data_IF_301370134183
#
_entry.id   IF_301370134183
#
_cell.length_a   1.000
_cell.length_b   1.000
_cell.length_c   1.000
_cell.angle_alpha   90.00
_cell.angle_beta   90.00
_cell.angle_gamma   90.00
#
_symmetry.space_group_name_H-M   'P 1'
#
loop_
_entity.id
_entity.type
_entity.pdbx_description
1 polymer ?
#
# COMPACT_ATOMS: atom_id res chain seq x y z
N UNK A 1 -11.69 -6.10 -12.60
CA UNK A 1 -12.37 -5.08 -12.41
C UNK A 1 -11.35 -4.13 -13.29
N UNK A 2 -12.00 -3.33 -14.62
CA UNK A 2 -10.77 -2.40 -15.29
C UNK A 2 -11.62 -0.74 -14.54
N UNK A 3 -10.67 -0.15 -14.41
CA UNK A 3 -10.59 1.38 -13.99
C UNK A 3 -10.76 2.12 -15.13
N UNK A 4 -11.32 3.47 -15.19
CA UNK A 4 -11.16 4.21 -16.30
C UNK A 4 -9.52 4.37 -16.94
N UNK A 5 -9.40 4.53 -17.94
CA UNK A 5 -8.29 5.09 -18.78
C UNK A 5 -8.11 6.45 -18.50
N UNK A 6 -6.48 6.57 -17.65
CA UNK A 6 -5.95 8.00 -17.07
C UNK A 6 -4.69 7.84 -18.44
N UNK A 7 -4.85 9.76 -18.71
CA UNK A 7 -3.55 9.69 -19.46
C UNK A 7 -1.95 9.56 -19.36
N UNK A 8 -2.15 8.97 -18.17
CA UNK A 8 -0.72 8.35 -17.46
C UNK A 8 -0.42 7.25 -18.20
N UNK A 9 -1.49 6.61 -18.39
CA UNK A 9 -1.47 5.03 -18.80
C UNK A 9 -0.39 4.69 -20.22
N UNK A 10 -0.52 5.73 -21.06
CA UNK A 10 0.16 6.05 -22.36
C UNK A 10 1.59 6.49 -21.84
N UNK A 11 1.57 6.87 -20.82
CA UNK A 11 3.03 6.98 -20.71
C UNK A 11 4.21 6.25 -20.83
N UNK A 12 5.36 6.33 -20.70
CA UNK A 12 6.68 5.39 -20.81
C UNK A 12 7.24 5.76 -19.02
N UNK A 13 6.61 5.33 -18.15
CA UNK A 13 7.34 5.90 -16.75
C UNK A 13 8.08 4.53 -16.04
N UNK A 14 8.82 4.62 -15.23
CA UNK A 14 9.47 3.89 -14.35
C UNK A 14 7.93 3.04 -13.63
N UNK A 15 8.25 1.62 -13.37
CA UNK A 15 7.51 1.35 -12.45
C UNK A 15 6.44 1.75 -10.89
N UNK A 16 5.89 1.25 -11.00
CA UNK A 16 5.61 2.72 -9.37
C UNK A 16 5.39 3.58 -9.26
N UNK A 17 6.13 4.25 -10.02
CA UNK A 17 6.03 5.75 -10.05
C UNK A 17 4.99 6.94 -10.05
N UNK A 18 3.96 6.48 -10.72
CA UNK A 18 3.01 7.08 -10.76
C UNK A 18 1.95 6.63 -8.77
N UNK A 19 2.28 5.83 -8.35
CA UNK A 19 1.68 5.24 -7.39
C UNK A 19 2.10 6.01 -6.43
N UNK A 20 3.37 5.71 -6.25
CA UNK A 20 4.56 6.71 -5.31
C UNK A 20 4.25 8.06 -5.01
N UNK A 21 3.90 8.78 -6.47
CA UNK A 21 3.42 10.49 -6.28
C UNK A 21 2.21 10.46 -5.82
N UNK A 22 1.60 10.36 -6.22
CA UNK A 22 0.09 10.08 -5.63
C UNK A 22 0.29 9.81 -4.30
N UNK A 23 0.79 8.68 -3.67
CA UNK A 23 0.77 8.57 -2.16
C UNK A 23 1.46 10.31 -1.48
N UNK A 24 2.79 10.61 -2.12
CA UNK A 24 2.85 11.78 -1.45
C UNK A 24 3.01 12.99 -1.81
N UNK A 25 1.42 12.94 -2.82
CA UNK A 25 0.95 14.54 -2.78
C UNK A 25 -0.28 14.12 -1.49
N UNK A 26 -1.19 12.88 -1.71
CA UNK A 26 -1.72 12.74 -0.46
C UNK A 26 -0.94 13.37 1.02
N UNK A 27 0.17 12.84 1.24
CA UNK A 27 0.83 13.48 2.60
C UNK A 27 0.82 14.46 2.90
N UNK A 28 1.58 15.19 1.65
CA UNK A 28 1.63 16.87 1.67
C UNK A 28 0.17 17.51 1.67
N UNK A 29 -0.94 17.21 1.22
CA UNK A 29 -2.61 17.37 1.40
C UNK A 29 -2.51 16.85 2.42
N UNK A 30 -2.66 16.48 3.38
CA UNK A 30 -3.05 16.07 4.74
C UNK A 30 -2.05 16.55 6.02
N UNK A 31 -0.95 16.30 5.57
CA UNK A 31 -0.02 17.97 6.02
C UNK A 31 0.31 19.21 6.27
N UNK A 32 -1.05 19.69 5.54
CA UNK A 32 -1.06 20.95 4.95
C UNK A 32 0.07 21.71 4.30
N UNK A 33 1.21 20.58 3.58
CA UNK A 33 1.95 21.48 3.21
C UNK A 33 1.58 22.10 1.39
N UNK A 34 2.75 22.28 0.91
CA UNK A 34 2.15 23.02 -0.41
C UNK A 34 1.80 21.28 -0.91
N UNK A 35 1.71 21.80 -2.42
CA UNK A 35 0.84 20.62 -3.01
C UNK A 35 1.83 20.21 -3.96
N UNK A 36 2.92 19.93 -3.68
CA UNK A 36 3.91 19.43 -4.96
C UNK A 36 4.93 18.35 -4.25
N UNK A 37 5.66 17.60 -5.33
CA UNK A 37 5.72 16.60 -5.69
C UNK A 37 7.93 16.63 -5.21
N UNK A 38 8.05 16.18 -3.59
CA UNK A 38 9.89 15.69 -3.75
C UNK A 38 10.01 16.11 -5.04
N UNK A 39 11.23 17.13 -5.03
CA UNK A 39 12.52 16.88 -5.90
C UNK A 39 13.02 15.51 -6.48
N UNK A 40 13.08 14.41 -5.88
CA UNK A 40 14.00 12.85 -6.21
C UNK A 40 12.93 12.33 -6.98
N UNK A 41 11.04 12.88 -6.79
CA UNK A 41 10.49 11.99 -7.46
C UNK A 41 10.17 12.51 -8.89
N UNK A 42 10.03 14.08 -8.60
CA UNK A 42 9.84 15.06 -9.95
C UNK A 42 10.80 14.94 -10.36
N UNK A 43 12.23 14.53 -10.02
CA UNK A 43 13.26 14.44 -11.06
C UNK A 43 13.28 12.90 -12.23
N UNK A 44 12.45 11.66 -11.37
CA UNK A 44 12.01 10.84 -12.44
C UNK A 44 11.27 11.07 -13.58
N UNK A 45 10.39 11.89 -13.57
CA UNK A 45 9.42 11.64 -14.47
C UNK A 45 10.22 12.17 -15.92
N UNK A 46 9.75 11.93 -16.91
CA UNK A 46 10.12 12.62 -18.38
C UNK A 46 9.93 13.87 -18.46
N UNK A 47 10.52 15.15 -19.33
CA UNK A 47 10.37 16.56 -19.04
C UNK A 47 9.15 16.49 -20.02
N UNK A 48 9.12 15.62 -20.87
CA UNK A 48 7.53 15.86 -21.76
C UNK A 48 6.24 15.22 -21.38
N UNK A 49 6.41 14.51 -20.28
CA UNK A 49 5.82 13.67 -19.73
C UNK A 49 5.19 14.75 -18.25
N UNK A 50 6.13 15.56 -18.05
CA UNK A 50 6.17 16.24 -16.71
C UNK A 50 4.25 16.86 -16.37
N UNK A 51 3.98 17.71 -17.36
CA UNK A 51 2.75 18.34 -16.78
C UNK A 51 1.65 16.82 -17.24
N UNK A 52 1.50 16.41 -17.89
CA UNK A 52 0.23 15.09 -17.84
C UNK A 52 0.57 14.16 -16.38
N UNK A 53 1.54 13.79 -16.16
CA UNK A 53 1.79 13.34 -15.20
C UNK A 53 1.87 13.29 -13.33
N UNK A 54 1.88 15.25 -13.55
CA UNK A 54 1.17 15.74 -11.91
C UNK A 54 0.43 15.95 -12.47
N UNK A 55 -0.07 16.83 -13.32
CA UNK A 55 -1.42 16.98 -13.50
C UNK A 55 -2.60 15.49 -13.01
N UNK A 56 -2.31 14.89 -13.26
CA UNK A 56 -2.89 13.33 -13.24
C UNK A 56 -2.96 12.83 -11.56
N UNK A 57 -1.52 13.15 -11.20
CA UNK A 57 -1.12 12.83 -9.61
C UNK A 57 -1.97 13.43 -9.24
N UNK A 58 -1.92 14.90 -9.09
CA UNK A 58 -2.91 16.00 -8.10
C UNK A 58 -3.99 15.31 -8.42
N UNK A 59 -4.98 15.29 -9.15
CA UNK A 59 -6.18 15.27 -9.84
C UNK A 59 -6.88 13.89 -8.74
N UNK A 60 -5.57 12.98 -8.85
CA UNK A 60 -6.18 11.50 -8.23
C UNK A 60 -6.03 11.85 -6.39
N UNK A 61 -4.96 12.73 -6.52
CA UNK A 61 -4.46 12.98 -4.44
C UNK A 61 -5.90 13.67 -4.18
N UNK A 62 -6.08 14.79 -4.93
CA UNK A 62 -7.34 15.59 -4.58
C UNK A 62 -8.46 14.66 -4.73
N UNK A 63 -8.90 14.02 -5.43
CA UNK A 63 -10.23 13.17 -4.99
C UNK A 63 -10.01 12.74 -3.89
N UNK A 64 -8.94 11.72 -3.22
CA UNK A 64 -9.44 11.40 -1.76
C UNK A 64 -9.28 12.24 -0.96
N UNK A 65 -8.82 13.22 -0.96
CA UNK A 65 -8.60 14.15 0.07
C UNK A 65 -9.81 14.90 0.28
N UNK A 66 -10.50 15.07 -0.59
CA UNK A 66 -11.89 15.49 -0.81
C UNK A 66 -13.06 14.45 -0.67
N UNK A 67 -12.65 13.70 -0.49
CA UNK A 67 -13.80 12.06 -0.31
C UNK A 67 -14.78 12.02 1.13
N UNK A 68 -15.60 11.95 1.07
CA UNK A 68 -16.40 11.22 1.86
C UNK A 68 -15.99 10.45 2.46
N UNK A 69 -15.04 9.46 2.07
CA UNK A 69 -14.54 8.66 2.98
C UNK A 69 -13.80 9.22 4.02
N UNK A 70 -12.60 10.00 3.52
CA UNK A 70 -11.87 10.84 4.04
C UNK A 70 -12.16 11.70 5.39
N UNK A 71 -13.34 12.24 5.19
CA UNK A 71 -14.07 13.02 5.75
C UNK A 71 -14.26 12.27 7.24
N UNK A 72 -15.07 11.25 7.45
CA UNK A 72 -15.78 10.03 7.76
C UNK A 72 -14.58 10.04 9.41
N UNK A 73 -13.35 10.08 8.85
CA UNK A 73 -12.03 9.83 9.99
C UNK A 73 -11.88 11.13 10.99
N UNK A 74 -12.32 12.47 10.22
CA UNK A 74 -11.62 13.96 10.70
C UNK A 74 -11.87 14.08 12.17
N UNK A 75 -12.97 13.12 12.78
CA UNK A 75 -12.72 13.48 14.43
C UNK A 75 -11.88 12.45 15.13
N UNK A 76 -10.87 11.37 14.00
CA UNK A 76 -10.39 10.38 14.49
C UNK A 76 -8.88 11.17 14.83
N UNK A 77 -8.54 11.48 16.29
CA UNK A 77 -8.21 12.33 17.22
C UNK A 77 -6.16 12.11 16.95
N UNK A 78 -5.89 11.29 16.34
CA UNK A 78 -4.42 10.46 15.52
C UNK A 78 -4.58 10.49 14.32
N UNK A 79 -3.75 11.50 13.40
CA UNK A 79 -3.42 10.54 11.98
C UNK A 79 -2.01 10.49 11.71
N UNK A 80 -1.67 9.50 11.20
CA UNK A 80 0.37 9.19 10.54
C UNK A 80 -0.05 8.90 8.63
N UNK A 81 0.71 9.42 8.18
CA UNK A 81 0.72 8.70 6.91
C UNK A 81 2.22 8.15 6.78
N UNK A 82 2.67 7.28 5.63
CA UNK A 82 3.86 6.57 6.10
C UNK A 82 4.24 5.97 7.56
N UNK A 83 3.39 4.94 7.96
CA UNK A 83 3.83 4.64 8.95
C UNK A 83 4.51 3.85 9.41
N UNK A 84 5.91 3.20 9.68
CA UNK A 84 6.63 1.97 9.61
C UNK A 84 6.24 1.48 11.29
N UNK A 85 6.16 0.03 10.74
CA UNK A 85 5.77 -0.55 12.36
C UNK A 85 6.64 -2.16 11.95
N UNK A 86 7.11 -2.29 13.02
CA UNK A 86 8.31 -3.62 13.32
C UNK A 86 6.93 -4.20 14.34
N UNK A 87 6.55 -5.45 14.23
CA UNK A 87 6.10 -6.67 15.42
C UNK A 87 7.31 -7.65 15.60
N UNK A 88 7.44 -7.98 16.28
CA UNK A 88 8.49 -9.52 16.53
C UNK A 88 7.20 -10.71 16.09
N UNK A 89 7.84 -11.40 15.52
CA UNK A 89 6.80 -12.90 15.24
C UNK A 89 8.05 -13.50 16.43
N UNK A 90 7.13 -14.96 16.64
CA UNK A 90 7.93 -15.73 17.44
C UNK A 90 8.92 -16.47 16.53
N UNK A 91 10.22 -17.85 17.22
CA UNK A 91 11.20 -18.00 16.65
C UNK A 91 12.31 -16.56 15.77
N UNK A 92 12.36 -15.75 16.58
CA UNK A 92 13.05 -14.88 16.19
C UNK A 92 12.91 -13.78 14.85
N UNK A 93 11.46 -14.11 14.07
CA UNK A 93 11.37 -13.24 12.89
C UNK A 93 10.63 -12.13 13.62
N UNK A 94 10.25 -11.16 12.72
CA UNK A 94 9.70 -10.38 12.15
C UNK A 94 8.87 -9.74 11.37
N UNK A 95 7.66 -9.41 11.88
CA UNK A 95 6.70 -8.60 10.48
C UNK A 95 7.17 -7.24 10.58
N UNK A 96 7.48 -6.63 9.27
CA UNK A 96 8.08 -5.21 9.14
C UNK A 96 6.90 -4.69 8.01
N UNK A 97 6.11 -3.41 8.27
CA UNK A 97 4.92 -3.22 7.64
C UNK A 97 5.13 -1.51 7.55
N UNK A 98 4.53 -1.06 6.57
CA UNK A 98 4.96 0.36 5.71
C UNK A 98 2.91 0.58 5.50
N UNK A 99 2.40 1.31 6.44
CA UNK A 99 1.11 1.92 6.67
C UNK A 99 1.48 3.17 5.54
N UNK A 100 0.61 3.15 4.29
CA UNK A 100 0.04 4.57 3.65
C UNK A 100 -0.68 5.67 4.57
N UNK A 101 -1.50 5.24 5.19
CA UNK A 101 -2.43 6.31 6.05
C UNK A 101 -3.04 5.71 7.46
N UNK A 102 -2.59 5.99 8.54
CA UNK A 102 -3.61 5.86 9.47
C UNK A 102 -4.42 6.39 10.19
N UNK A 103 -5.27 6.21 10.56
CA UNK A 103 -6.50 6.91 11.45
C UNK A 103 -6.53 6.67 13.22
N UNK A 104 -6.30 7.19 13.97
CA UNK A 104 -6.27 6.30 15.33
C UNK A 104 -6.89 7.18 16.53
N UNK A 105 -7.88 6.61 17.08
CA UNK A 105 -8.78 6.53 18.42
C UNK A 105 -8.23 5.87 19.41
N UNK A 106 -8.89 6.42 20.97
CA UNK A 106 -8.96 4.84 21.78
C UNK A 106 -9.60 4.14 21.89
N UNK A 107 -10.45 3.69 20.66
CA UNK A 107 -10.86 2.74 20.31
C UNK A 107 -10.82 1.61 19.47
N UNK A 108 -10.21 2.62 17.86
CA UNK A 108 -10.08 1.90 16.92
C UNK A 108 -8.88 2.40 16.34
N UNK A 109 -8.44 1.53 15.00
CA UNK A 109 -7.20 1.60 14.52
C UNK A 109 -8.01 1.77 13.04
N UNK A 110 -7.92 2.61 12.00
CA UNK A 110 -8.32 2.40 10.75
C UNK A 110 -6.93 2.36 9.92
N UNK A 111 -6.78 1.76 8.79
CA UNK A 111 -5.58 1.61 8.21
C UNK A 111 -6.09 1.71 6.68
N UNK A 112 -5.35 2.20 6.03
CA UNK A 112 -6.13 2.94 4.53
C UNK A 112 -4.61 2.71 3.84
N UNK A 113 -4.71 1.64 2.43
CA UNK A 113 -3.64 1.38 1.69
C UNK A 113 -3.98 1.97 0.25
N UNK A 114 -3.29 2.82 -0.46
CA UNK A 114 -3.54 3.31 -1.72
C UNK A 114 -3.53 2.85 -2.76
N UNK A 115 -3.78 2.48 -3.79
CA UNK A 115 -3.83 1.93 -5.04
C UNK A 115 -4.56 2.62 -6.18
N UNK A 116 -3.24 3.10 -7.47
CA UNK A 116 -3.66 3.90 -8.12
C UNK A 116 -3.38 2.58 -9.59
N UNK A 117 -3.89 1.71 -9.31
CA UNK A 117 -3.59 0.43 -10.42
C UNK A 117 -4.84 0.83 -11.37
N UNK A 118 -5.02 0.69 -12.96
CA UNK A 118 -5.56 0.71 -13.72
C UNK A 118 -6.99 -0.77 -13.38
N UNK A 119 -6.34 -2.08 -13.00
CA UNK A 119 -6.87 -3.09 -12.78
C UNK A 119 -6.73 -3.51 -11.65
N UNK A 120 -8.37 -4.01 -10.91
CA UNK A 120 -8.21 -4.59 -9.63
C UNK A 120 -8.79 -5.83 -10.06
N UNK A 121 -7.56 -6.76 -9.38
CA UNK A 121 -7.50 -8.16 -9.08
C UNK A 121 -8.60 -8.39 -7.64
N UNK A 122 -9.45 -9.17 -7.85
CA UNK A 122 -10.24 -9.51 -5.89
C UNK A 122 -8.83 -10.35 -5.32
N UNK A 123 -9.10 -9.79 -3.87
CA UNK A 123 -7.90 -10.55 -3.15
C UNK A 123 -6.61 -10.38 -3.33
N UNK A 124 -5.85 -9.46 -4.22
CA UNK A 124 -4.86 -9.12 -4.53
C UNK A 124 -4.22 -8.82 -3.25
N UNK A 125 -4.42 -7.87 -2.73
CA UNK A 125 -3.50 -7.37 -1.58
C UNK A 125 -4.87 -8.00 0.12
N UNK A 126 -4.89 -8.89 -0.19
CA UNK A 126 -5.98 -9.06 0.93
C UNK A 126 -5.45 -9.50 2.30
N UNK A 127 -4.18 -10.61 1.97
CA UNK A 127 -3.08 -10.95 2.94
C UNK A 127 -2.21 -9.94 3.68
N UNK A 128 -1.91 -8.56 2.57
CA UNK A 128 -0.73 -7.31 2.91
C UNK A 128 -1.76 -6.63 4.16
N UNK A 129 -3.02 -6.24 3.91
CA UNK A 129 -3.80 -5.50 4.74
C UNK A 129 -4.14 -6.79 5.76
N UNK A 130 -4.61 -8.07 5.88
CA UNK A 130 -4.26 -8.77 7.24
C UNK A 130 -3.46 -8.87 7.67
N UNK A 131 -2.59 -8.74 7.60
CA UNK A 131 -0.89 -8.89 8.15
C UNK A 131 -0.82 -7.15 8.97
N UNK A 132 -1.22 -6.09 7.95
CA UNK A 132 -1.18 -4.84 8.50
C UNK A 132 -2.15 -5.09 9.79
N UNK A 133 -3.34 -5.66 10.16
CA UNK A 133 -4.30 -5.70 11.19
C UNK A 133 -4.07 -6.52 12.26
N UNK A 134 -3.39 -7.28 11.90
CA UNK A 134 -2.42 -7.87 13.11
C UNK A 134 -1.33 -7.51 13.57
N UNK A 135 -0.51 -6.38 12.85
CA UNK A 135 0.70 -5.70 13.08
C UNK A 135 -0.14 -4.98 14.20
N UNK A 136 -1.09 -3.87 13.62
CA UNK A 136 -1.79 -2.99 14.70
C UNK A 136 -2.06 -3.70 15.79
N UNK A 137 -2.68 -5.37 15.56
CA UNK A 137 -3.66 -4.94 17.19
C UNK A 137 -2.33 -5.68 17.77
N UNK A 138 -1.11 -6.41 17.37
CA UNK A 138 -0.41 -6.77 18.83
C UNK A 138 0.52 -5.53 19.34
N UNK A 139 0.55 -4.34 18.53
CA UNK A 139 1.07 -3.13 19.11
C UNK A 139 0.25 -2.02 20.10
N UNK A 140 -1.27 -2.35 19.90
CA UNK A 140 -2.35 -1.64 20.18
C UNK A 140 -3.56 -2.70 20.64
N UNK A 141 -3.41 -3.56 21.26
CA UNK A 141 -4.20 -4.97 21.81
C UNK A 141 -5.20 -3.92 22.66
N UNK A 142 -6.72 -4.47 22.35
CA UNK A 142 -8.37 -4.39 23.21
C UNK A 142 -8.59 -2.72 22.00
N UNK A 143 -7.58 -2.29 20.74
CA UNK A 143 -8.56 -1.55 19.69
C UNK A 143 -9.21 -2.51 18.46
N UNK A 144 -10.26 -1.71 17.99
CA UNK A 144 -10.64 -2.67 16.76
C UNK A 144 -9.98 -2.26 15.90
N UNK A 145 -9.29 -2.88 14.93
CA UNK A 145 -8.61 -2.80 13.88
C UNK A 145 -9.44 -3.08 12.47
N UNK A 146 -9.45 -1.91 12.09
CA UNK A 146 -10.34 -2.09 9.71
C UNK A 146 -8.83 -1.86 9.57
N UNK A 147 -9.05 -2.13 8.06
CA UNK A 147 -8.19 -1.84 6.97
C UNK A 147 -9.13 -2.37 5.78
N UNK A 148 -8.56 -0.76 4.90
CA UNK A 148 -9.32 -0.85 3.88
C UNK A 148 -7.94 -0.09 2.59
N UNK A 149 -8.50 -1.14 1.60
CA UNK A 149 -7.64 -0.53 0.08
C UNK A 149 -8.85 0.72 -0.58
N UNK A 150 -7.96 2.01 -0.88
CA UNK A 150 -9.00 3.20 -1.56
C UNK A 150 -7.90 2.77 -2.89
N UNK A 151 -9.41 2.77 -3.86
CA UNK A 151 -8.67 2.94 -5.18
C UNK A 151 -8.77 4.40 -5.66
N UNK A 152 -7.62 5.07 -5.71
CA UNK A 152 -7.99 6.18 -6.21
C UNK A 152 -8.54 6.31 -7.14
N UNK A 153 -8.55 5.69 -8.29
CA UNK A 153 -9.31 6.08 -9.78
C UNK A 153 -10.59 5.64 -9.72
N UNK A 154 -10.83 4.94 -8.87
CA UNK A 154 -12.54 5.26 -8.89
C UNK A 154 -12.97 5.68 -7.20
N UNK A 155 -12.44 6.61 -6.96
CA UNK A 155 -12.99 6.97 -5.06
C UNK A 155 -13.66 6.02 -5.01
N UNK A 156 -13.17 5.50 -4.52
CA UNK A 156 -13.87 4.04 -4.14
C UNK A 156 -13.19 3.38 -3.12
N UNK A 157 -13.77 3.28 -1.53
CA UNK A 157 -12.77 2.54 -0.72
C UNK A 157 -13.17 0.93 -0.39
N UNK A 158 -12.84 -0.25 -0.39
CA UNK A 158 -13.30 -1.49 0.22
C UNK A 158 -12.42 -2.21 1.66
N UNK A 159 -13.50 -2.54 2.15
CA UNK A 159 -12.91 -2.67 3.64
C UNK A 159 -12.21 -4.60 3.36
N UNK A 160 -11.23 -4.44 3.96
CA UNK A 160 -10.61 -6.02 3.99
C UNK A 160 -10.91 -6.64 5.04
N UNK A 161 -11.81 -8.04 4.77
CA UNK A 161 -12.42 -8.69 6.00
C UNK A 161 -11.51 -9.70 6.31
N UNK A 162 -10.70 -10.32 5.49
CA UNK A 162 -9.74 -10.96 5.60
C UNK A 162 -8.69 -11.15 6.64
N UNK A 163 -8.66 -12.13 7.55
CA UNK A 163 -7.27 -12.42 8.90
C UNK A 163 -6.69 -12.91 8.37
N UNK A 164 -5.87 -12.72 8.77
CA UNK A 164 -4.43 -13.46 9.39
C UNK A 164 -3.75 -13.93 10.59
N UNK A 165 -3.57 -14.93 11.15
CA UNK A 165 -3.98 -15.24 12.29
C UNK A 165 -1.74 -15.50 12.24
N UNK A 166 -1.33 -15.15 13.70
CA UNK A 166 -0.16 -15.25 13.99
C UNK A 166 0.82 -16.41 13.12
N UNK A 167 0.08 -17.78 13.49
CA UNK A 167 0.68 -18.69 12.40
C UNK A 167 0.70 -18.90 11.56
N UNK A 168 0.05 -18.20 10.53
CA UNK A 168 0.09 -17.93 8.75
C UNK A 168 0.91 -16.51 9.07
N UNK A 169 1.59 -15.93 9.46
CA UNK A 169 2.74 -14.66 9.67
C UNK A 169 3.38 -15.54 9.34
N UNK A 170 3.49 -16.51 10.31
CA UNK A 170 4.92 -17.25 10.81
C UNK A 170 5.46 -18.04 9.64
N UNK A 171 4.60 -18.64 8.93
CA UNK A 171 4.75 -19.87 8.02
C UNK A 171 5.24 -18.69 6.29
N UNK A 172 4.65 -17.68 6.43
CA UNK A 172 5.16 -16.70 5.64
C UNK A 172 6.32 -16.43 5.67
N UNK A 173 6.94 -16.26 6.70
CA UNK A 173 8.24 -15.85 7.37
C UNK A 173 9.38 -16.96 7.12
N UNK A 174 8.95 -18.04 7.22
CA UNK A 174 9.72 -19.04 7.29
C UNK A 174 9.88 -19.67 5.74
N UNK A 175 8.62 -19.16 5.18
CA UNK A 175 9.05 -19.76 3.52
C UNK A 175 9.96 -18.76 2.75
N UNK A 176 9.81 -17.45 3.43
CA UNK A 176 10.74 -16.21 2.98
C UNK A 176 12.27 -16.46 3.25
N UNK A 177 12.58 -16.90 4.23
CA UNK A 177 13.34 -17.14 4.94
C UNK A 177 14.39 -18.19 4.19
N UNK A 178 13.72 -19.40 3.95
CA UNK A 178 14.48 -20.31 2.98
C UNK A 178 14.54 -20.20 1.63
N UNK A 179 14.31 -18.83 1.01
CA UNK A 179 14.47 -18.09 -0.44
C UNK A 179 14.03 -18.74 -1.43
N UNK A 180 13.71 -18.49 -2.62
CA UNK A 180 13.02 -19.29 -4.18
C UNK A 180 14.15 -20.89 -3.91
N UNK A 181 12.81 -22.20 -3.55
CA UNK A 181 13.48 -23.47 -3.79
C UNK A 181 14.32 -23.38 -5.92
N UNK A 182 15.62 -23.40 -6.03
CA UNK A 182 15.46 -23.83 -7.28
C UNK A 182 15.18 -24.91 -7.91
N UNK A 183 14.00 -24.55 -8.41
CA UNK A 183 13.85 -26.26 -8.75
C UNK A 183 14.46 -26.14 -10.39
N UNK A 184 15.49 -25.97 -10.45
CA UNK A 184 16.63 -26.41 -11.31
C UNK A 184 17.86 -27.11 -10.79
N UNK A 185 17.51 -28.74 -10.28
CA UNK A 185 19.05 -29.49 -10.60
C UNK A 185 18.08 -30.98 -10.14
N UNK A 186 16.99 -30.88 -11.55
CA UNK A 186 17.28 -32.67 -11.91
C UNK A 186 17.09 -32.91 -13.74
N UNK A 187 18.09 -32.29 -14.44
CA UNK A 187 17.89 -32.92 -15.61
C UNK A 187 19.36 -33.25 -16.11
N UNK A 188 20.39 -33.56 -15.57
CA UNK A 188 21.59 -34.33 -16.39
C UNK A 188 21.47 -36.00 -15.83
N UNK A 189 20.88 -36.42 -16.54
CA UNK A 189 20.77 -37.58 -16.72
C UNK A 189 22.59 -38.64 -17.36
N UNK A 190 23.08 -39.57 -17.25
CA UNK A 190 23.93 -40.56 -17.21
C UNK A 190 24.33 -40.63 -19.00
N UNK A 191 25.20 -39.37 -19.64
CA UNK A 191 25.43 -39.29 -20.73
C UNK A 191 26.35 -40.69 -20.90
N UNK A 192 25.97 -41.92 -21.43
CA UNK A 192 26.79 -43.15 -21.51
C UNK A 192 27.25 -42.97 -23.14
N UNK A 193 28.78 -42.59 -22.84
CA UNK A 193 29.64 -42.89 -24.13
C UNK A 193 31.33 -43.39 -23.87
#
# INVERSE_FOLDING_TARGET
EEFAASPVDNLELPEGLFGTACHALIEEGLAGRPFALPDALAGQVPEGAKETFLAEARRLALTFLDSAFRKGFDSMPRRASEKGLIVGLPEGYALSCRLDLVFESEEEIVVVDFKSNRTRVPGEYDLQLAAYKTACRMLAPGKRVRAFLYWLRADRAEEVLREAGLEELLDLARAAALGPQDEAAEEEGPSLL
#
